data_IF_873538814544
#
_entry.id   IF_873538814544
#
_cell.length_a   1.000
_cell.length_b   1.000
_cell.length_c   1.000
_cell.angle_alpha   90.00
_cell.angle_beta   90.00
_cell.angle_gamma   90.00
#
_symmetry.space_group_name_H-M   'P 1'
#
loop_
_entity.id
_entity.type
_entity.pdbx_description
1 polymer ?
#
# COMPACT_ATOMS: atom_id res chain seq x y z
N UNK A 1 0.42 12.08 11.86
CA UNK A 1 0.56 13.48 12.47
C UNK A 1 -1.11 13.09 11.77
N UNK A 2 -2.56 13.56 12.46
CA UNK A 2 -4.09 13.77 12.36
C UNK A 2 -4.03 14.13 10.90
N UNK A 3 -5.07 14.32 10.06
CA UNK A 3 -5.53 15.14 9.20
C UNK A 3 -5.88 16.49 9.25
N UNK A 4 -6.06 16.67 10.70
CA UNK A 4 -6.30 18.38 10.95
C UNK A 4 -5.01 18.90 11.75
N UNK A 5 -3.79 18.16 12.30
CA UNK A 5 -2.55 18.93 12.42
C UNK A 5 -2.12 19.13 10.95
N UNK A 6 -2.29 17.96 9.78
CA UNK A 6 -1.91 18.05 8.54
C UNK A 6 -2.13 19.71 8.12
N UNK A 7 -3.76 19.93 8.20
CA UNK A 7 -4.40 20.89 7.89
C UNK A 7 -3.68 22.33 8.00
N UNK A 8 -3.66 22.16 9.36
CA UNK A 8 -3.27 23.37 10.18
C UNK A 8 -1.60 23.81 9.96
N UNK A 9 -1.10 22.76 9.07
CA UNK A 9 0.38 23.06 8.86
C UNK A 9 0.46 23.21 7.31
N UNK A 10 -0.11 23.03 6.35
CA UNK A 10 -0.93 23.22 4.90
C UNK A 10 -0.55 24.69 4.39
N UNK A 11 0.26 25.47 3.74
CA UNK A 11 0.42 26.72 3.00
C UNK A 11 0.64 26.34 1.65
N UNK A 12 0.68 27.40 1.54
CA UNK A 12 0.87 27.69 -0.47
C UNK A 12 1.90 27.11 -0.92
N UNK A 13 3.15 26.23 -0.32
CA UNK A 13 4.56 25.72 -0.82
C UNK A 13 4.28 23.89 -0.43
N UNK A 14 3.17 23.96 0.40
CA UNK A 14 2.92 22.41 0.39
C UNK A 14 2.62 21.59 -0.69
N UNK A 15 3.94 20.72 -0.96
CA UNK A 15 3.05 19.56 -1.41
C UNK A 15 2.51 17.99 -0.98
N UNK A 16 1.34 18.03 -1.59
CA UNK A 16 0.48 16.54 -1.27
C UNK A 16 0.82 15.47 -2.35
N UNK A 17 1.56 14.65 -1.48
CA UNK A 17 1.86 13.40 -2.19
C UNK A 17 1.00 12.20 -2.10
N UNK A 18 0.19 12.05 -2.94
CA UNK A 18 -0.99 10.90 -2.59
C UNK A 18 0.15 9.69 -3.06
N UNK A 19 0.01 8.25 -2.48
CA UNK A 19 0.29 7.08 -2.78
C UNK A 19 -0.96 6.00 -2.93
N UNK A 20 -1.05 4.89 -3.48
CA UNK A 20 -1.53 3.84 -3.76
C UNK A 20 -2.67 4.11 -3.96
N UNK A 21 -3.29 5.44 -4.22
CA UNK A 21 -4.58 5.63 -5.15
C UNK A 21 -4.36 6.75 -5.98
N UNK A 22 -5.26 6.40 -7.28
CA UNK A 22 -5.40 7.58 -7.75
C UNK A 22 -7.03 7.99 -7.66
N UNK A 23 -7.74 7.73 -7.08
CA UNK A 23 -9.58 8.06 -6.43
C UNK A 23 -9.62 9.22 -5.52
N UNK A 24 -9.83 10.25 -5.77
CA UNK A 24 -10.31 11.06 -4.62
C UNK A 24 -11.07 10.54 -3.43
N UNK A 25 -11.87 9.73 -3.53
CA UNK A 25 -12.76 8.96 -2.75
C UNK A 25 -12.20 8.03 -1.74
N UNK A 26 -10.99 7.70 -2.11
CA UNK A 26 -10.15 6.32 -1.35
C UNK A 26 -9.44 7.52 -0.61
N UNK A 27 -8.67 8.84 -0.53
CA UNK A 27 -7.98 9.62 0.05
C UNK A 27 -8.61 9.71 1.12
N UNK A 28 -7.24 9.51 2.26
CA UNK A 28 -7.89 9.52 3.66
C UNK A 28 -8.66 10.97 4.48
N UNK A 29 -8.13 11.88 3.80
CA UNK A 29 -8.78 12.89 3.91
C UNK A 29 -9.18 14.07 3.01
N UNK A 30 -10.29 14.25 2.46
CA UNK A 30 -10.65 15.00 1.06
C UNK A 30 -10.52 16.40 0.89
N UNK A 31 -10.53 16.73 2.44
CA UNK A 31 -10.49 18.69 2.83
C UNK A 31 -9.03 18.41 2.10
N UNK A 32 -8.13 18.13 2.91
CA UNK A 32 -6.07 18.30 2.76
C UNK A 32 -6.55 18.21 1.48
N UNK A 33 -6.97 16.88 0.90
CA UNK A 33 -6.50 17.35 -0.87
C UNK A 33 -7.15 18.18 -1.55
N UNK A 34 -8.41 18.76 -1.21
CA UNK A 34 -8.59 20.21 -1.82
C UNK A 34 -7.66 21.04 -1.24
N UNK A 35 -7.67 21.17 -0.46
CA UNK A 35 -6.97 22.52 0.37
C UNK A 35 -4.89 22.83 -0.44
N UNK A 36 -4.72 22.16 -0.68
CA UNK A 36 -3.03 21.25 -1.38
C UNK A 36 -3.44 21.80 -3.12
N UNK A 37 -2.82 23.34 -3.28
CA UNK A 37 -2.44 23.65 -4.52
C UNK A 37 -1.85 22.44 -5.38
N UNK A 38 -0.42 21.62 -4.68
CA UNK A 38 0.02 21.13 -5.52
C UNK A 38 0.08 19.31 -4.78
N UNK A 39 -0.41 18.86 -5.65
CA UNK A 39 -0.63 17.67 -5.44
C UNK A 39 0.24 16.38 -6.60
N UNK A 40 0.96 15.73 -6.47
CA UNK A 40 1.14 14.64 -6.82
C UNK A 40 0.86 13.26 -6.84
N UNK A 41 0.42 12.12 -7.54
CA UNK A 41 -0.45 11.07 -7.56
C UNK A 41 1.20 9.90 -7.52
N UNK A 42 1.18 9.19 -6.62
CA UNK A 42 1.82 7.89 -7.38
C UNK A 42 1.09 6.74 -7.35
N UNK A 43 1.15 5.95 -8.18
CA UNK A 43 -0.13 5.08 -7.76
C UNK A 43 0.14 3.61 -8.92
N UNK A 44 0.33 2.43 -8.42
CA UNK A 44 0.12 1.38 -9.27
C UNK A 44 -1.32 0.49 -9.97
N UNK A 45 -2.46 1.27 -9.11
CA UNK A 45 -4.15 1.04 -9.68
C UNK A 45 -4.39 1.54 -11.08
N UNK A 46 -5.17 0.90 -11.81
CA UNK A 46 -5.72 1.50 -13.30
C UNK A 46 -6.35 2.75 -12.98
N UNK A 47 -6.05 3.54 -13.75
CA UNK A 47 -7.04 4.93 -13.72
C UNK A 47 -8.71 4.71 -13.53
N UNK A 48 -9.09 5.00 -12.58
CA UNK A 48 -10.63 5.37 -12.27
C UNK A 48 -11.28 5.80 -13.04
N UNK A 49 -13.08 5.96 -13.16
CA UNK A 49 -13.34 6.73 -14.27
C UNK A 49 -13.41 8.19 -13.50
N UNK A 50 -13.67 8.20 -12.14
CA UNK A 50 -13.11 9.19 -10.89
C UNK A 50 -11.30 9.11 -11.13
N UNK A 51 -11.01 10.16 -10.92
CA UNK A 51 -9.29 10.11 -10.54
C UNK A 51 -9.14 11.15 -10.02
N UNK A 52 -7.97 11.93 -9.47
CA UNK A 52 -7.49 13.08 -9.03
C UNK A 52 -6.78 14.12 -10.21
N UNK A 53 -7.69 14.50 -11.16
CA UNK A 53 -7.53 15.57 -12.53
C UNK A 53 -6.06 16.64 -12.09
N UNK A 54 -6.04 17.49 -11.32
CA UNK A 54 -5.63 18.41 -10.92
C UNK A 54 -4.11 18.21 -10.62
N UNK A 55 -3.87 17.30 -10.66
CA UNK A 55 -2.57 16.60 -10.14
C UNK A 55 -1.26 17.39 -10.93
N UNK A 56 -0.61 17.54 -10.09
CA UNK A 56 0.55 18.78 -10.84
C UNK A 56 1.77 17.52 -11.59
N UNK A 57 2.08 16.48 -11.13
CA UNK A 57 2.34 15.22 -10.92
C UNK A 57 1.33 14.06 -10.97
N UNK A 58 1.50 13.18 -12.48
CA UNK A 58 0.61 11.68 -11.89
C UNK A 58 1.58 10.95 -12.32
N UNK A 59 2.07 10.32 -11.42
CA UNK A 59 3.18 8.79 -12.32
C UNK A 59 2.33 7.24 -11.48
N UNK A 60 1.16 6.80 -12.48
CA UNK A 60 0.68 5.92 -12.59
C UNK A 60 0.83 4.68 -13.41
N UNK A 61 1.83 3.96 -13.00
CA UNK A 61 2.50 2.33 -13.73
C UNK A 61 1.50 1.39 -13.17
N UNK A 62 0.23 1.02 -13.67
CA UNK A 62 -0.24 -0.54 -14.14
C UNK A 62 0.32 -1.62 -13.66
N UNK A 63 1.61 -1.20 -14.22
CA UNK A 63 2.69 -2.98 -13.98
C UNK A 63 3.46 -3.32 -13.59
N UNK A 64 3.73 -1.71 -12.35
CA UNK A 64 4.11 -2.17 -10.96
C UNK A 64 3.86 -3.29 -10.06
N UNK A 65 4.44 -3.83 -9.14
CA UNK A 65 3.80 -4.87 -8.27
C UNK A 65 3.32 -3.84 -7.33
N UNK A 66 3.95 -2.97 -6.91
CA UNK A 66 3.31 -1.93 -5.99
C UNK A 66 4.02 -0.68 -6.04
N UNK A 67 3.05 0.48 -5.12
CA UNK A 67 3.50 1.33 -5.35
C UNK A 67 5.12 1.95 -4.56
N UNK A 68 5.52 0.86 -3.38
CA UNK A 68 6.73 0.23 -2.84
C UNK A 68 7.86 0.42 -3.82
N UNK A 69 7.38 -0.08 -5.02
CA UNK A 69 8.43 -0.60 -6.03
C UNK A 69 8.34 1.15 -7.04
N UNK A 70 7.56 1.65 -6.67
CA UNK A 70 7.80 2.92 -7.72
C UNK A 70 8.40 4.21 -6.78
N UNK A 71 7.96 4.02 -5.42
CA UNK A 71 8.55 5.35 -4.54
C UNK A 71 10.16 4.82 -4.60
N UNK A 72 9.93 3.24 -4.46
CA UNK A 72 11.93 3.49 -4.48
C UNK A 72 12.47 3.56 -5.84
N UNK A 73 12.26 3.60 -6.73
CA UNK A 73 12.40 4.42 -7.77
C UNK A 73 12.51 5.81 -7.56
N UNK A 74 11.71 6.57 -7.58
CA UNK A 74 11.71 8.08 -7.27
C UNK A 74 12.25 8.22 -6.37
N UNK A 75 12.53 7.42 -5.27
CA UNK A 75 13.82 7.69 -4.43
C UNK A 75 15.37 7.62 -4.70
N UNK A 76 15.80 6.69 -5.60
CA UNK A 76 16.84 5.88 -6.28
C UNK A 76 17.45 7.40 -6.95
N UNK A 77 16.21 8.28 -7.30
CA UNK A 77 17.25 9.37 -8.66
C UNK A 77 16.65 10.87 -7.50
N UNK A 78 16.11 11.34 -6.18
CA UNK A 78 16.31 12.02 -5.47
C UNK A 78 17.04 11.97 -4.19
N UNK A 79 16.96 11.28 -3.81
CA UNK A 79 17.94 11.08 -2.40
C UNK A 79 19.05 9.97 -2.54
N UNK A 80 20.11 10.07 -1.66
CA UNK A 80 20.81 9.61 -1.41
C UNK A 80 20.57 8.42 -0.60
N UNK A 81 21.07 7.46 -1.51
CA UNK A 81 21.05 5.65 -0.09
C UNK A 81 21.03 5.72 0.96
N UNK A 82 22.23 6.98 1.50
CA UNK A 82 22.64 6.26 2.82
C UNK A 82 21.66 7.37 3.59
N UNK A 83 21.16 8.18 2.88
CA UNK A 83 20.14 9.29 4.17
C UNK A 83 18.69 8.59 4.30
N UNK A 84 18.83 7.22 3.39
CA UNK A 84 17.03 6.54 3.15
C UNK A 84 17.48 5.65 4.90
N UNK A 85 16.42 6.02 6.05
CA UNK A 85 16.35 5.79 7.37
C UNK A 85 15.89 4.14 6.97
N UNK A 86 16.34 2.84 7.89
CA UNK A 86 16.35 1.54 7.93
C UNK A 86 14.93 1.59 7.70
N UNK A 87 13.99 2.40 9.25
CA UNK A 87 12.84 2.17 9.00
C UNK A 87 11.64 2.78 7.99
N UNK A 88 12.06 3.47 7.23
CA UNK A 88 11.73 3.99 5.87
C UNK A 88 11.98 2.45 4.78
N UNK A 89 13.14 2.29 4.48
CA UNK A 89 13.01 1.04 3.91
C UNK A 89 12.71 -0.53 3.96
N UNK A 90 12.44 -0.57 5.27
CA UNK A 90 11.71 -1.31 5.82
C UNK A 90 9.79 -1.03 5.38
N UNK A 91 9.34 -0.02 5.80
CA UNK A 91 8.28 -0.11 5.30
C UNK A 91 7.84 -0.04 3.80
N UNK A 92 8.49 0.90 3.29
CA UNK A 92 8.73 0.39 1.42
C UNK A 92 9.06 -1.35 1.02
N UNK A 93 9.36 -1.86 1.73
CA UNK A 93 10.17 -3.18 1.50
C UNK A 93 8.92 -3.96 1.65
N UNK A 94 8.43 -3.70 3.05
CA UNK A 94 6.47 -3.97 3.54
C UNK A 94 5.55 -4.18 2.67
N UNK A 95 5.44 -3.08 1.72
CA UNK A 95 4.25 -2.78 1.04
C UNK A 95 4.85 -3.17 -0.30
N UNK A 96 5.90 -3.93 -0.89
CA UNK A 96 6.28 -4.93 -1.61
C UNK A 96 6.30 -5.99 -1.86
N UNK A 97 6.36 -6.83 -0.63
CA UNK A 97 5.91 -7.97 0.00
C UNK A 97 4.50 -8.31 -0.04
N UNK A 98 3.83 -7.49 0.96
CA UNK A 98 2.20 -7.75 0.73
C UNK A 98 1.75 -7.69 -0.32
N UNK A 99 2.00 -6.23 -1.60
CA UNK A 99 1.37 -6.47 -2.75
C UNK A 99 1.56 -7.40 -3.66
N UNK A 100 2.80 -8.04 -3.71
CA UNK A 100 3.29 -9.38 -4.49
C UNK A 100 3.42 -10.71 -3.83
N UNK A 101 2.00 -11.09 -2.58
CA UNK A 101 2.51 -11.90 -1.99
C UNK A 101 3.59 -12.45 -1.51
N UNK A 102 4.41 -12.03 -0.82
CA UNK A 102 5.73 -12.29 -0.75
C UNK A 102 6.70 -12.83 -2.19
N UNK A 103 6.83 -11.92 -3.30
CA UNK A 103 6.95 -11.97 -4.63
C UNK A 103 6.28 -13.40 -5.21
N UNK A 104 5.47 -13.66 -5.36
CA UNK A 104 4.59 -14.54 -5.57
C UNK A 104 3.64 -14.95 -6.78
N UNK A 105 3.31 -12.82 -6.72
CA UNK A 105 2.27 -12.65 -8.06
C UNK A 105 3.26 -11.12 -8.03
N UNK A 106 2.64 -10.77 -9.60
CA UNK A 106 2.95 -9.56 -9.94
C UNK A 106 4.17 -8.99 -9.80
N UNK A 107 5.43 -9.77 -9.97
CA UNK A 107 6.79 -9.74 -9.69
C UNK A 107 7.39 -10.09 -10.96
N UNK A 108 8.44 -8.43 -10.80
CA UNK A 108 9.49 -8.59 -12.14
C UNK A 108 11.09 -8.34 -12.05
N UNK A 109 11.46 -7.82 -12.62
CA UNK A 109 12.64 -7.48 -12.80
C UNK A 109 13.12 -6.06 -11.84
N UNK A 110 11.98 -5.44 -12.40
CA UNK A 110 11.79 -3.99 -11.21
C UNK A 110 11.73 -4.40 -9.91
N UNK A 111 11.20 -4.97 -9.56
CA UNK A 111 10.48 -5.49 -8.69
C UNK A 111 11.89 -6.20 -7.56
N UNK A 112 12.71 -6.80 -7.83
CA UNK A 112 13.52 -7.53 -7.25
C UNK A 112 14.68 -6.28 -6.93
N UNK A 113 14.74 -5.41 -8.22
CA UNK A 113 15.87 -4.15 -7.92
C UNK A 113 15.59 -3.57 -6.96
N UNK A 114 14.32 -2.93 -7.07
CA UNK A 114 13.92 -2.13 -5.62
C UNK A 114 13.66 -2.82 -4.66
N UNK A 115 13.36 -4.46 -4.28
CA UNK A 115 14.13 -4.89 -3.01
C UNK A 115 15.29 -4.89 -2.66
N UNK A 116 16.33 -5.33 -3.64
CA UNK A 116 17.57 -5.48 -3.76
C UNK A 116 18.29 -3.92 -3.07
N UNK A 117 17.85 -2.84 -3.30
CA UNK A 117 18.28 -1.61 -3.13
C UNK A 117 17.61 -1.23 -2.01
N UNK A 118 15.95 -1.36 -1.80
CA UNK A 118 15.95 -0.92 -0.03
C UNK A 118 16.70 -2.08 1.02
N UNK A 119 17.16 -3.42 0.75
CA UNK A 119 17.88 -4.11 1.33
C UNK A 119 19.09 -3.38 1.83
N UNK A 120 19.98 -2.96 0.66
CA UNK A 120 21.25 -2.11 0.74
C UNK A 120 21.22 -1.09 1.68
N UNK A 121 20.04 -0.41 1.84
CA UNK A 121 19.18 0.66 2.43
C UNK A 121 19.22 0.52 3.53
N UNK A 122 19.62 -0.74 4.05
CA UNK A 122 19.13 -1.75 5.45
C UNK A 122 17.92 -2.07 6.08
N UNK A 123 17.16 -2.25 5.27
CA UNK A 123 16.11 -3.16 5.55
C UNK A 123 16.13 -4.27 5.54
N UNK A 124 15.37 -5.01 7.14
CA UNK A 124 16.06 -6.27 7.09
C UNK A 124 14.44 -7.25 7.14
N UNK A 125 14.36 -8.33 6.02
CA UNK A 125 13.31 -8.89 6.32
C UNK A 125 12.65 -10.03 7.37
N UNK A 126 13.05 -9.80 8.16
CA UNK A 126 12.80 -10.43 9.48
C UNK A 126 12.29 -9.29 10.27
N UNK A 127 12.38 -8.07 10.06
CA UNK A 127 11.61 -6.60 10.95
C UNK A 127 10.63 -6.79 9.50
N UNK A 128 10.50 -6.70 8.59
CA UNK A 128 9.74 -6.66 7.58
C UNK A 128 8.41 -7.73 7.59
N UNK A 129 9.22 -8.69 8.19
CA UNK A 129 7.79 -10.35 8.50
C UNK A 129 7.34 -9.94 9.37
N UNK A 130 8.05 -9.13 10.54
CA UNK A 130 7.03 -8.74 12.17
C UNK A 130 6.10 -7.89 11.94
N UNK A 131 6.48 -6.78 11.44
CA UNK A 131 5.42 -5.21 10.53
C UNK A 131 4.32 -5.71 9.59
N UNK A 132 4.30 -7.07 9.00
CA UNK A 132 3.42 -7.78 8.39
C UNK A 132 2.44 -8.96 8.96
N UNK A 133 3.19 -9.26 10.15
CA UNK A 133 2.11 -10.39 11.25
C UNK A 133 1.04 -9.53 11.55
N UNK A 134 -0.34 -10.40 11.30
CA UNK A 134 -1.23 -9.96 12.10
C UNK A 134 -1.18 -10.42 13.43
N UNK A 135 -2.42 -10.27 14.53
CA UNK A 135 -2.13 -10.91 15.94
C UNK A 135 -3.18 -11.87 15.80
N UNK A 136 -2.92 -12.66 16.74
CA UNK A 136 -3.66 -13.99 17.51
C UNK A 136 -5.27 -13.71 16.63
N UNK A 137 -5.56 -12.97 17.36
CA UNK A 137 -7.15 -12.65 17.44
C UNK A 137 -7.78 -12.56 16.22
N UNK A 138 -7.05 -11.91 15.10
CA UNK A 138 -7.81 -11.62 13.92
C UNK A 138 -7.33 -12.54 13.02
N UNK A 139 -6.22 -13.36 13.21
CA UNK A 139 -5.99 -14.75 12.82
C UNK A 139 -6.91 -16.11 12.86
N UNK A 140 -7.37 -16.43 14.27
CA UNK A 140 -8.29 -16.96 14.70
C UNK A 140 -9.64 -16.65 14.27
N UNK A 141 -9.72 -15.06 13.85
CA UNK A 141 -11.27 -14.91 13.41
C UNK A 141 -11.02 -15.09 11.88
N UNK A 142 -9.80 -14.84 10.99
CA UNK A 142 -9.86 -15.28 9.48
C UNK A 142 -9.91 -16.94 9.66
N UNK A 143 -9.36 -17.73 10.50
CA UNK A 143 -9.80 -19.31 10.02
C UNK A 143 -11.27 -19.43 10.57
N UNK A 144 -11.81 -18.91 11.43
CA UNK A 144 -13.12 -19.21 11.53
C UNK A 144 -14.23 -18.97 10.22
N UNK A 145 -13.56 -17.94 9.61
CA UNK A 145 -13.81 -17.64 7.89
C UNK A 145 -14.13 -18.80 7.15
N UNK A 146 -12.62 -18.86 7.19
CA UNK A 146 -12.17 -19.90 6.16
C UNK A 146 -12.89 -20.87 6.26
N UNK A 147 -13.35 -21.99 7.80
CA UNK A 147 -13.91 -23.15 7.86
C UNK A 147 -15.27 -23.03 7.75
N UNK A 148 -15.74 -21.97 7.86
CA UNK A 148 -17.84 -21.64 6.96
C UNK A 148 -17.39 -21.50 6.02
N UNK A 149 -16.20 -21.98 4.59
CA UNK A 149 -16.44 -21.76 3.34
C UNK A 149 -16.98 -23.41 3.20
N UNK A 150 -17.87 -23.16 1.90
CA UNK A 150 -18.50 -23.89 1.33
C UNK A 150 -18.22 -23.89 -0.42
N UNK A 151 -17.88 -25.04 -1.26
CA UNK A 151 -17.63 -24.92 -2.28
C UNK A 151 -19.13 -24.73 -3.15
N UNK A 152 -19.22 -23.89 -4.17
CA UNK A 152 -20.34 -24.04 -4.88
C UNK A 152 -19.93 -23.91 -6.66
N UNK A 153 -19.88 -24.79 -7.30
CA UNK A 153 -19.02 -25.13 -8.38
C UNK A 153 -17.86 -24.30 -8.61
N UNK A 154 -17.69 -22.97 -8.98
CA UNK A 154 -16.41 -22.68 -9.28
C UNK A 154 -16.08 -21.37 -8.33
N UNK A 155 -17.15 -21.42 -7.05
CA UNK A 155 -17.19 -20.05 -6.48
C UNK A 155 -16.81 -20.90 -4.96
N UNK A 156 -16.23 -20.50 -4.22
CA UNK A 156 -16.08 -20.10 -2.62
C UNK A 156 -16.84 -19.76 -1.50
N UNK A 157 -17.97 -19.93 -0.75
CA UNK A 157 -18.85 -19.00 0.02
C UNK A 157 -18.52 -19.07 1.15
N UNK A 158 -17.88 -18.14 2.06
CA UNK A 158 -17.78 -18.06 3.68
C UNK A 158 -18.90 -16.92 4.06
N UNK A 159 -19.77 -17.45 5.02
CA UNK A 159 -20.66 -16.66 5.45
C UNK A 159 -20.57 -16.99 7.25
N UNK A 160 -19.47 -16.09 7.64
CA UNK A 160 -19.35 -16.30 9.57
C UNK A 160 -20.61 -15.78 10.13
N UNK A 161 -20.73 -16.67 11.53
CA UNK A 161 -22.17 -16.43 12.38
C UNK A 161 -21.68 -14.91 12.67
N UNK A 162 -21.31 -14.55 13.03
CA UNK A 162 -20.45 -12.98 13.70
C UNK A 162 -19.67 -11.73 12.50
N UNK A 163 -20.77 -10.60 12.63
CA UNK A 163 -19.76 -9.46 11.58
C UNK A 163 -18.45 -9.64 12.06
N UNK A 164 -17.67 -9.89 11.10
CA UNK A 164 -16.02 -9.69 11.60
C UNK A 164 -15.36 -8.23 10.96
N UNK A 165 -14.07 -7.70 11.14
CA UNK A 165 -13.54 -6.69 10.82
C UNK A 165 -13.31 -7.09 9.45
N UNK A 166 -13.54 -5.61 8.63
CA UNK A 166 -13.63 -5.89 7.19
C UNK A 166 -11.96 -6.01 6.93
N UNK A 167 -10.58 -5.82 7.32
CA UNK A 167 -9.32 -6.20 7.06
C UNK A 167 -9.01 -7.57 7.30
N UNK A 168 -9.82 -8.31 8.21
CA UNK A 168 -9.97 -10.07 8.50
C UNK A 168 -10.95 -10.46 7.30
N UNK A 169 -12.13 -9.98 6.77
CA UNK A 169 -12.49 -10.53 6.09
C UNK A 169 -12.35 -10.20 4.83
N UNK A 170 -11.07 -9.60 4.40
CA UNK A 170 -10.55 -9.54 3.01
C UNK A 170 -9.22 -10.34 2.70
N UNK A 171 -8.67 -10.65 4.41
CA UNK A 171 -7.47 -11.25 4.34
C UNK A 171 -8.12 -12.90 4.22
N UNK A 172 -9.19 -12.92 4.53
CA UNK A 172 -10.00 -14.57 4.59
C UNK A 172 -10.27 -14.60 3.29
N UNK A 173 -10.52 -13.66 2.38
CA UNK A 173 -11.45 -13.92 0.86
C UNK A 173 -10.15 -14.15 0.12
N UNK A 174 -8.57 -13.11 0.09
CA UNK A 174 -7.85 -13.32 -0.62
C UNK A 174 -7.01 -15.08 -0.59
N UNK A 175 -7.46 -15.59 0.60
CA UNK A 175 -7.08 -16.95 0.77
C UNK A 175 -8.03 -18.41 0.24
N UNK A 176 -9.31 -17.80 0.13
CA UNK A 176 -10.34 -18.83 -0.52
C UNK A 176 -10.08 -18.84 -1.83
#
# INVERSE_FOLDING_TARGET
>A
ISPQEAMLRADGRTLLVVVDTNRPEQVEDADLLMACNRVAVIDHHRVAATYIHNAALGFIEPYASSVGELMTEVLQEVVDQNDILRCEAEALLSGIVLDTKSFTIRTGERTFDAAAYLRRAGADTTDVKKLLQTDMDDTVAKYKILQSAKLYRDLAIAVPEEPQNRVVAASAADEL
#
